data_IF_399720273144
#
_entry.id   IF_399720273144
#
_cell.length_a   1.000
_cell.length_b   1.000
_cell.length_c   1.000
_cell.angle_alpha   90.00
_cell.angle_beta   90.00
_cell.angle_gamma   90.00
#
_symmetry.space_group_name_H-M   'P 1'
#
loop_
_entity.id
_entity.type
_entity.pdbx_description
1 polymer ?
#
# COMPACT_ATOMS: atom_id res chain seq x y z
N UNK A 1 1.20 -7.01 4.58
CA UNK A 1 0.76 -5.86 3.62
C UNK A 1 0.28 -5.48 5.39
N UNK A 2 -0.78 -5.87 5.98
CA UNK A 2 -1.44 -5.15 7.02
C UNK A 2 -0.68 -5.14 8.30
N UNK A 3 0.50 -6.06 8.63
CA UNK A 3 1.35 -5.84 9.21
C UNK A 3 2.13 -4.61 9.33
N UNK A 4 2.94 -4.62 7.87
CA UNK A 4 4.09 -3.35 7.50
C UNK A 4 2.90 -2.05 7.09
N UNK A 5 2.03 -2.29 6.90
CA UNK A 5 1.53 -0.95 6.72
C UNK A 5 1.06 -0.48 8.53
N UNK A 6 0.45 -1.10 9.39
CA UNK A 6 0.48 -0.84 10.57
C UNK A 6 1.52 -0.45 11.45
N UNK A 7 2.60 -1.13 10.74
CA UNK A 7 3.96 -0.24 11.51
C UNK A 7 4.50 0.93 11.03
N UNK A 8 4.46 1.37 9.68
CA UNK A 8 4.67 2.40 9.17
C UNK A 8 3.19 3.38 9.58
N UNK A 9 2.51 2.81 9.76
CA UNK A 9 1.64 4.29 10.05
C UNK A 9 1.33 4.52 11.72
N UNK A 10 1.53 3.48 12.26
CA UNK A 10 2.40 3.68 13.77
C UNK A 10 3.85 4.82 13.89
N UNK A 11 4.33 4.44 13.26
CA UNK A 11 6.03 5.13 13.32
C UNK A 11 5.79 6.65 12.76
N UNK A 12 5.31 6.92 11.59
CA UNK A 12 4.39 8.20 11.57
C UNK A 12 3.17 8.95 12.37
N UNK A 13 2.44 8.59 12.95
CA UNK A 13 1.46 8.70 13.54
C UNK A 13 2.55 9.39 14.92
N UNK A 14 3.15 8.59 15.61
CA UNK A 14 4.24 9.30 16.54
C UNK A 14 5.03 10.39 16.26
N UNK A 15 5.85 10.14 15.05
CA UNK A 15 7.06 10.87 14.53
C UNK A 15 6.35 12.51 13.98
N UNK A 16 5.06 12.41 13.16
CA UNK A 16 4.68 13.79 12.40
C UNK A 16 4.55 14.84 13.53
N UNK A 17 3.89 14.65 14.33
CA UNK A 17 3.49 15.95 15.82
C UNK A 17 4.57 16.66 16.17
N UNK A 18 5.40 15.74 15.95
CA UNK A 18 6.99 16.07 17.05
C UNK A 18 7.80 16.99 16.17
N UNK A 19 7.77 17.11 14.58
CA UNK A 19 8.26 17.80 13.68
C UNK A 19 7.95 19.19 13.46
N UNK A 20 8.87 20.31 13.17
CA UNK A 20 8.34 20.95 13.06
C UNK A 20 7.17 21.11 11.64
N UNK A 21 6.52 22.66 12.63
CA UNK A 21 5.06 22.97 11.36
C UNK A 21 5.62 22.70 9.82
N UNK A 22 6.06 23.36 9.15
CA UNK A 22 6.71 23.10 7.87
C UNK A 22 7.03 21.53 7.28
N UNK A 23 6.92 20.77 7.80
CA UNK A 23 7.84 19.31 7.61
C UNK A 23 6.92 18.23 8.23
N UNK A 24 5.49 18.75 8.97
CA UNK A 24 4.76 17.82 9.13
C UNK A 24 3.73 17.59 7.78
N UNK A 25 3.02 16.42 7.85
CA UNK A 25 1.82 15.71 7.12
C UNK A 25 2.09 14.94 6.60
N UNK A 26 3.36 14.22 7.14
CA UNK A 26 3.38 12.77 6.48
C UNK A 26 2.81 11.93 6.96
N UNK A 27 1.99 11.80 7.61
CA UNK A 27 0.89 10.81 8.85
C UNK A 27 -0.51 10.78 7.78
N UNK A 28 -0.78 11.80 7.55
CA UNK A 28 -1.99 12.06 6.61
C UNK A 28 -1.69 11.74 5.31
N UNK A 29 -0.42 11.96 4.89
CA UNK A 29 0.08 11.96 3.17
C UNK A 29 -0.29 10.13 3.27
N UNK A 30 0.69 9.55 4.18
CA UNK A 30 0.67 8.25 4.28
C UNK A 30 -0.59 7.06 4.19
N UNK A 31 -1.98 7.84 4.94
CA UNK A 31 -3.19 7.26 5.06
C UNK A 31 -3.50 7.65 3.61
N UNK A 32 -3.46 9.22 3.15
CA UNK A 32 -4.18 8.92 1.27
C UNK A 32 -3.53 8.45 0.80
N UNK A 33 -2.48 7.88 0.51
CA UNK A 33 -1.55 7.48 -0.26
C UNK A 33 -2.39 5.56 -0.50
N UNK A 34 -2.16 5.18 0.88
CA UNK A 34 -2.52 4.00 1.34
C UNK A 34 -3.90 3.55 0.62
N UNK A 35 -5.07 4.54 0.90
CA UNK A 35 -6.38 4.87 0.66
C UNK A 35 -6.80 4.52 -1.47
N UNK A 36 -5.49 5.63 -1.60
CA UNK A 36 -5.21 5.63 -3.54
C UNK A 36 -4.86 4.08 -3.81
N UNK A 37 -3.79 3.78 -2.64
CA UNK A 37 -3.04 2.66 -3.17
C UNK A 37 -4.24 1.30 -3.33
N UNK A 38 -5.43 1.14 -2.68
CA UNK A 38 -5.87 0.40 -2.54
C UNK A 38 -7.58 0.64 -3.70
N UNK A 39 -7.55 1.72 -3.97
CA UNK A 39 -8.24 1.83 -5.69
C UNK A 39 -7.24 1.29 -6.72
N UNK A 40 -6.23 1.94 -6.63
CA UNK A 40 -5.14 1.74 -7.63
C UNK A 40 -4.68 -0.31 -8.00
N UNK A 41 -4.73 -0.64 -6.99
CA UNK A 41 -4.97 -2.06 -7.02
C UNK A 41 -6.04 -2.81 -6.98
N UNK A 42 -7.41 -2.54 -6.99
CA UNK A 42 -8.36 -3.34 -7.30
C UNK A 42 -8.68 -3.29 -9.13
N UNK A 43 -8.26 -1.60 -9.36
CA UNK A 43 -9.09 -1.28 -10.92
C UNK A 43 -7.76 -1.57 -11.95
N UNK A 44 -6.43 -1.93 -11.68
CA UNK A 44 -5.64 -2.75 -11.80
C UNK A 44 -5.55 -3.85 -12.16
N UNK A 45 -6.11 -4.70 -10.87
CA UNK A 45 -6.14 -6.56 -11.08
C UNK A 45 -7.65 -6.81 -11.97
N UNK A 46 -8.50 -5.63 -12.15
CA UNK A 46 -9.20 -5.96 -13.14
C UNK A 46 -9.05 -5.44 -14.27
N UNK A 47 -8.26 -4.70 -14.99
CA UNK A 47 -7.55 -4.25 -15.55
C UNK A 47 -6.61 -5.43 -16.52
N UNK A 48 -5.63 -6.35 -15.70
CA UNK A 48 -5.06 -7.25 -15.85
C UNK A 48 -6.22 -8.63 -15.76
N UNK A 49 -6.99 -8.73 -15.13
CA UNK A 49 -7.72 -10.20 -15.48
C UNK A 49 -8.73 -9.79 -16.58
N UNK A 50 -9.05 -8.81 -16.97
CA UNK A 50 -10.06 -8.26 -18.23
C UNK A 50 -10.34 -8.95 -19.84
N UNK A 51 -9.16 -9.77 -19.74
CA UNK A 51 -9.05 -10.64 -20.65
C UNK A 51 -9.85 -11.99 -21.02
N UNK A 52 -9.43 -12.50 -19.29
CA UNK A 52 -10.06 -13.53 -18.89
C UNK A 52 -11.30 -13.78 -18.06
N UNK A 53 -12.18 -12.55 -18.25
CA UNK A 53 -13.04 -12.42 -17.47
C UNK A 53 -13.98 -13.55 -17.42
N UNK A 54 -13.92 -14.59 -17.65
CA UNK A 54 -15.23 -15.49 -17.80
C UNK A 54 -14.49 -16.79 -17.42
N UNK A 55 -15.08 -17.08 -16.23
CA UNK A 55 -14.92 -18.72 -15.59
C UNK A 55 -13.38 -18.55 -14.35
N UNK A 56 -13.19 -19.59 -13.96
CA UNK A 56 -12.00 -19.67 -12.98
C UNK A 56 -11.00 -19.38 -13.28
N UNK A 57 -10.31 -19.21 -14.22
CA UNK A 57 -9.04 -18.89 -15.12
C UNK A 57 -9.22 -17.40 -15.20
N UNK A 58 -10.37 -16.12 -14.82
CA UNK A 58 -10.19 -15.00 -14.67
C UNK A 58 -10.24 -14.46 -13.14
N UNK A 59 -10.80 -15.16 -12.29
CA UNK A 59 -10.94 -15.06 -10.80
C UNK A 59 -9.40 -15.57 -9.95
N UNK A 60 -8.64 -16.50 -11.04
CA UNK A 60 -7.14 -16.65 -10.21
C UNK A 60 -6.56 -15.57 -11.00
N UNK A 61 -6.52 -15.44 -12.38
CA UNK A 61 -5.47 -14.04 -12.48
C UNK A 61 -5.63 -12.74 -11.89
N UNK A 62 -7.11 -12.12 -11.61
CA UNK A 62 -7.37 -11.49 -10.39
C UNK A 62 -6.68 -11.63 -9.21
N UNK A 63 -7.41 -12.64 -8.58
CA UNK A 63 -6.32 -13.05 -7.09
C UNK A 63 -5.31 -13.35 -7.34
N UNK A 64 -4.26 -13.65 -8.42
CA UNK A 64 -2.72 -13.86 -8.58
C UNK A 64 -2.31 -11.92 -8.24
N UNK A 65 -2.94 -11.29 -9.30
CA UNK A 65 -2.63 -9.73 -8.92
C UNK A 65 -3.00 -9.03 -7.86
N UNK A 66 -4.09 -9.23 -6.91
CA UNK A 66 -3.69 -8.70 -5.80
C UNK A 66 -3.03 -9.56 -4.82
N UNK A 67 -3.00 -10.62 -5.10
CA UNK A 67 -1.38 -11.71 -4.04
C UNK A 67 -0.07 -10.50 -4.71
N UNK A 68 0.35 -10.50 -5.66
CA UNK A 68 1.71 -9.54 -6.04
C UNK A 68 1.42 -8.23 -5.93
N UNK A 69 0.53 -7.66 -6.22
CA UNK A 69 0.38 -6.05 -5.91
C UNK A 69 0.40 -6.00 -4.34
N UNK A 70 -0.64 -6.50 -3.57
CA UNK A 70 -0.11 -6.46 -1.75
C UNK A 70 1.49 -6.65 -1.21
N UNK A 71 2.14 -7.89 -2.16
CA UNK A 71 3.82 -8.25 -1.49
C UNK A 71 4.15 -7.03 -1.80
N UNK A 72 4.38 -6.49 -2.87
CA UNK A 72 5.33 -5.30 -3.61
C UNK A 72 4.69 -4.16 -2.30
N UNK A 73 3.31 -3.67 -2.00
CA UNK A 73 3.23 -2.63 -1.33
C UNK A 73 3.97 -2.99 -0.16
N UNK A 74 3.86 -4.35 0.56
CA UNK A 74 4.25 -4.84 1.79
C UNK A 74 5.82 -4.20 2.00
N UNK A 75 6.69 -4.39 0.64
CA UNK A 75 8.05 -4.40 0.96
C UNK A 75 8.31 -2.41 0.48
N UNK A 76 7.62 -1.81 -0.16
CA UNK A 76 7.54 -0.55 -0.39
C UNK A 76 7.53 0.01 1.06
N UNK A 77 6.49 -0.71 2.05
CA UNK A 77 6.19 0.01 3.22
C UNK A 77 7.21 -0.19 3.97
N UNK A 78 8.17 -1.41 4.25
CA UNK A 78 9.28 -1.72 4.91
C UNK A 78 10.08 -1.19 4.78
N UNK A 79 10.94 -0.73 3.24
CA UNK A 79 12.04 -0.11 2.82
C UNK A 79 11.87 1.11 3.71
N UNK A 80 10.75 1.89 3.55
CA UNK A 80 10.17 3.16 4.23
C UNK A 80 10.73 3.39 5.38
N UNK A 81 10.08 2.59 6.05
CA UNK A 81 10.50 2.24 7.75
C UNK A 81 11.53 2.31 7.59
N UNK A 82 12.72 1.57 7.22
CA UNK A 82 14.21 1.03 7.12
C UNK A 82 14.81 2.15 7.29
N UNK A 83 14.29 2.99 6.03
CA UNK A 83 15.02 4.33 5.82
C UNK A 83 14.63 5.55 7.12
N UNK A 84 13.72 5.10 8.23
CA UNK A 84 13.65 5.98 8.74
C UNK A 84 14.26 5.44 10.58
N UNK A 85 15.22 4.19 10.16
CA UNK A 85 16.08 3.73 11.29
C UNK A 85 17.38 3.34 11.16
N UNK A 86 18.11 3.95 10.21
CA UNK A 86 19.57 4.06 10.52
C UNK A 86 20.14 3.80 11.37
#
# INVERSE_FOLDING_TARGET
>A
MNASFESAFAKLRALDPTLPEQLQGSFAALEEAQISWRAFRQKDCDAYAGPFRAGEDGEMAFLGCMILQTRQRSDQLSAMIDDYGG
#
